data_IF_692977698674
#
_entry.id   IF_692977698674
#
_cell.length_a   1.000
_cell.length_b   1.000
_cell.length_c   1.000
_cell.angle_alpha   90.00
_cell.angle_beta   90.00
_cell.angle_gamma   90.00
#
_symmetry.space_group_name_H-M   'P 1'
#
loop_
_entity.id
_entity.type
_entity.pdbx_description
1 polymer ?
#
# COMPACT_ATOMS: atom_id res chain seq x y z
N UNK A 1 -25.20 31.38 24.60
CA UNK A 1 -23.70 30.89 24.41
C UNK A 1 -22.85 31.27 23.72
N UNK A 2 -21.54 31.42 24.49
CA UNK A 2 -20.78 32.64 23.94
C UNK A 2 -20.17 32.18 22.54
N UNK A 3 -20.21 33.01 21.48
CA UNK A 3 -19.53 32.36 20.25
C UNK A 3 -18.36 32.10 20.29
N UNK A 4 -17.54 32.04 20.86
CA UNK A 4 -16.23 31.88 20.92
C UNK A 4 -15.78 29.85 21.58
N UNK A 5 -16.75 29.99 22.27
CA UNK A 5 -16.71 28.98 23.22
C UNK A 5 -16.37 27.29 22.34
N UNK A 6 -17.64 27.36 21.32
CA UNK A 6 -17.41 26.58 20.47
C UNK A 6 -16.92 26.51 18.73
N UNK A 7 -16.44 27.26 18.78
CA UNK A 7 -14.74 27.64 18.21
C UNK A 7 -13.27 27.08 18.88
N UNK A 8 -13.53 27.18 20.35
CA UNK A 8 -12.74 26.29 20.84
C UNK A 8 -12.53 25.12 21.18
N UNK A 9 -13.51 24.75 21.38
CA UNK A 9 -13.96 22.94 21.55
C UNK A 9 -14.04 22.27 19.93
N UNK A 10 -14.07 22.84 18.84
CA UNK A 10 -14.13 22.29 17.39
C UNK A 10 -12.23 22.56 17.01
N UNK A 11 -11.44 23.46 17.61
CA UNK A 11 -10.32 23.45 17.60
C UNK A 11 -9.54 22.69 17.87
N UNK A 12 -9.78 21.77 19.32
CA UNK A 12 -9.38 20.91 20.26
C UNK A 12 -9.33 20.05 19.63
N UNK A 13 -10.78 19.47 19.75
CA UNK A 13 -11.24 18.24 18.28
C UNK A 13 -10.38 17.79 17.39
N UNK A 14 -10.32 19.00 16.64
CA UNK A 14 -9.20 18.91 15.42
C UNK A 14 -8.09 18.86 15.52
N UNK A 15 -6.90 19.18 16.52
CA UNK A 15 -5.62 19.00 16.89
C UNK A 15 -5.60 17.53 17.54
N UNK A 16 -6.35 17.40 18.48
CA UNK A 16 -6.16 16.25 19.31
C UNK A 16 -6.76 14.94 18.68
N UNK A 17 -8.22 15.18 18.08
CA UNK A 17 -8.36 13.45 17.36
C UNK A 17 -8.08 13.09 15.73
N UNK A 18 -7.82 14.52 15.36
CA UNK A 18 -7.57 14.95 13.45
C UNK A 18 -5.96 14.75 13.54
N UNK A 19 -5.91 15.88 13.46
CA UNK A 19 -4.16 16.15 13.05
C UNK A 19 -2.98 15.48 14.43
N UNK A 20 -3.13 15.38 15.34
CA UNK A 20 -2.14 14.65 16.16
C UNK A 20 -2.16 13.46 15.65
N UNK A 21 -3.00 12.49 15.25
CA UNK A 21 -3.21 11.12 14.93
C UNK A 21 -2.22 10.97 13.43
N UNK A 22 -2.95 11.89 12.69
CA UNK A 22 -2.32 12.21 11.43
C UNK A 22 -0.74 12.21 11.51
N UNK A 23 -0.03 13.22 12.27
CA UNK A 23 1.04 13.47 12.08
C UNK A 23 2.10 12.48 12.88
N UNK A 24 1.27 11.77 13.77
CA UNK A 24 2.41 10.77 14.23
C UNK A 24 2.05 9.48 13.16
N UNK A 25 1.11 9.09 12.52
CA UNK A 25 1.19 8.40 11.68
C UNK A 25 1.65 8.71 10.15
N UNK A 26 2.11 9.77 10.09
CA UNK A 26 3.31 10.56 8.90
C UNK A 26 4.37 10.06 9.32
N UNK A 27 4.84 10.97 10.71
CA UNK A 27 6.58 10.41 11.32
C UNK A 27 6.66 9.41 11.39
N UNK A 28 5.92 7.99 11.66
CA UNK A 28 6.24 6.63 11.65
C UNK A 28 6.03 5.81 10.53
N UNK A 29 5.50 6.31 9.68
CA UNK A 29 5.09 5.70 8.00
C UNK A 29 6.24 6.51 7.17
N UNK A 30 7.07 7.69 7.78
CA UNK A 30 8.33 8.17 6.74
C UNK A 30 9.11 7.66 7.12
N UNK A 31 9.36 7.52 8.38
CA UNK A 31 10.83 7.18 9.19
C UNK A 31 10.76 5.56 8.59
N UNK A 32 9.74 4.69 8.54
CA UNK A 32 9.94 3.30 8.38
C UNK A 32 10.18 2.91 6.79
N UNK A 33 9.65 3.84 5.86
CA UNK A 33 9.87 3.99 4.52
C UNK A 33 11.42 4.78 4.11
N UNK A 34 11.69 5.39 4.77
CA UNK A 34 13.48 6.66 5.10
C UNK A 34 14.52 4.80 5.80
N UNK A 35 14.15 4.20 6.05
CA UNK A 35 15.27 3.04 6.81
C UNK A 35 14.91 2.07 5.73
N UNK A 36 13.91 1.18 4.95
CA UNK A 36 13.83 0.77 4.06
C UNK A 36 14.30 1.16 2.52
N UNK A 37 14.62 2.44 2.06
CA UNK A 37 14.90 3.15 1.34
C UNK A 37 16.47 3.30 1.67
N UNK A 38 16.72 3.68 2.82
CA UNK A 38 18.36 3.35 2.94
C UNK A 38 18.98 1.89 3.31
N UNK A 39 18.69 0.62 3.61
CA UNK A 39 18.73 -0.48 3.33
C UNK A 39 18.80 -0.95 1.90
N UNK A 40 17.49 -0.75 1.10
CA UNK A 40 17.48 -0.95 -0.46
C UNK A 40 18.45 -0.21 -0.96
N UNK A 41 19.06 1.05 -0.80
CA UNK A 41 19.87 1.59 -1.81
C UNK A 41 21.51 0.82 -1.55
N UNK A 42 21.55 0.92 0.18
CA UNK A 42 23.03 -0.15 0.23
C UNK A 42 23.01 -1.34 -0.22
N UNK A 43 21.95 -2.41 -0.36
CA UNK A 43 21.82 -3.43 -0.64
C UNK A 43 22.16 -3.66 -2.17
N UNK A 44 21.92 -2.64 -2.81
CA UNK A 44 21.37 -2.90 -4.30
C UNK A 44 22.53 -1.91 -4.36
N UNK A 45 23.65 -1.64 -4.04
CA UNK A 45 24.51 -0.32 -4.39
C UNK A 45 23.78 0.76 -5.03
N UNK A 46 22.76 1.34 -4.75
CA UNK A 46 22.03 2.08 -6.27
C UNK A 46 21.86 3.07 -4.98
N UNK A 47 22.26 4.14 -5.50
CA UNK A 47 21.06 5.54 -5.21
C UNK A 47 19.80 5.57 -5.77
N UNK A 48 19.48 5.17 -6.36
CA UNK A 48 17.74 5.17 -7.45
C UNK A 48 17.40 4.21 -6.91
N UNK A 49 17.85 3.07 -6.38
CA UNK A 49 16.63 2.05 -6.23
C UNK A 49 15.50 2.70 -4.63
N UNK A 50 14.58 2.00 -4.79
CA UNK A 50 12.98 2.20 -4.04
C UNK A 50 12.43 1.09 -3.88
N UNK A 51 12.30 1.16 -2.43
CA UNK A 51 11.75 -0.30 -1.79
C UNK A 51 10.29 -0.72 -2.33
N UNK A 52 9.70 0.35 -3.16
CA UNK A 52 8.30 0.04 -4.29
C UNK A 52 8.50 -0.90 -5.30
N UNK A 53 9.69 -0.83 -5.48
CA UNK A 53 9.73 -1.58 -6.54
C UNK A 53 9.95 -3.14 -6.17
N UNK A 54 9.69 -3.49 -5.16
CA UNK A 54 9.65 -4.78 -4.58
C UNK A 54 7.94 -5.32 -4.73
N UNK A 55 7.04 -4.80 -5.59
CA UNK A 55 5.55 -5.07 -5.57
C UNK A 55 4.81 -5.43 -4.35
N UNK A 56 4.89 -4.55 -3.18
CA UNK A 56 4.09 -4.83 -2.04
C UNK A 56 3.07 -3.98 -2.37
N UNK A 57 3.30 -2.95 -2.95
CA UNK A 57 2.53 -2.04 -3.01
C UNK A 57 1.28 -2.06 -4.30
N UNK A 58 1.86 -2.51 -5.60
CA UNK A 58 0.52 -3.36 -6.33
C UNK A 58 -0.11 -4.66 -5.30
N UNK A 59 0.65 -5.22 -4.46
CA UNK A 59 -0.45 -6.39 -3.72
C UNK A 59 -1.18 -6.00 -2.93
N UNK A 60 -0.74 -5.09 -2.14
CA UNK A 60 -1.39 -3.85 -1.30
C UNK A 60 -3.20 -2.97 -1.91
N UNK A 61 -2.88 -3.10 -3.14
CA UNK A 61 -3.55 -2.44 -3.79
C UNK A 61 -4.58 -3.44 -4.58
N UNK A 62 -4.56 -4.41 -5.51
CA UNK A 62 -5.22 -5.76 -5.48
C UNK A 62 -6.25 -6.38 -4.39
N UNK A 63 -4.74 -6.59 -3.17
CA UNK A 63 -5.87 -6.81 -1.69
C UNK A 63 -7.14 -5.92 -1.54
N UNK A 64 -7.35 -4.43 -1.11
CA UNK A 64 -8.48 -3.91 -1.34
C UNK A 64 -9.46 -3.38 -2.46
N UNK A 65 -8.77 -3.69 -3.91
CA UNK A 65 -9.80 -4.39 -4.80
C UNK A 65 -10.56 -5.47 -4.36
N UNK A 66 -9.92 -6.44 -4.18
CA UNK A 66 -10.55 -7.94 -3.54
C UNK A 66 -11.50 -7.52 -2.33
N UNK A 67 -11.00 -6.58 -1.62
CA UNK A 67 -11.71 -6.27 -0.36
C UNK A 67 -12.99 -5.50 -0.59
N UNK A 68 -13.21 -4.56 -1.48
CA UNK A 68 -14.14 -3.30 -1.85
C UNK A 68 -15.03 -4.57 -3.15
N UNK A 69 -14.88 -5.74 -3.71
CA UNK A 69 -15.87 -6.62 -4.04
C UNK A 69 -16.45 -7.59 -3.63
N UNK A 70 -15.98 -7.88 -2.37
CA UNK A 70 -16.65 -8.69 -1.52
C UNK A 70 -17.20 -8.12 -0.42
N UNK A 71 -18.59 -8.28 -0.34
CA UNK A 71 -18.96 -7.51 1.06
C UNK A 71 -18.64 -8.34 1.90
N UNK A 72 -18.03 -9.11 2.51
CA UNK A 72 -18.05 -10.03 3.49
C UNK A 72 -16.55 -9.46 4.17
N UNK A 73 -16.15 -8.74 2.84
CA UNK A 73 -14.71 -8.38 3.82
C UNK A 73 -14.28 -7.12 3.77
N UNK A 74 -15.88 -6.07 3.71
CA UNK A 74 -15.94 -4.87 3.96
C UNK A 74 -15.83 -4.42 5.00
N UNK A 75 -16.24 -5.22 6.44
CA UNK A 75 -15.72 -5.22 7.38
C UNK A 75 -14.65 -5.02 8.29
N UNK A 76 -13.80 -6.37 6.98
CA UNK A 76 -12.19 -6.61 7.52
C UNK A 76 -11.55 -5.91 6.25
N UNK A 77 -11.90 -5.10 5.46
CA UNK A 77 -10.85 -4.28 4.74
C UNK A 77 -10.15 -3.12 5.23
N UNK A 78 -9.52 -3.67 6.56
CA UNK A 78 -8.99 -3.53 7.85
C UNK A 78 -7.52 -3.10 7.25
N UNK A 79 -6.70 -2.02 7.91
CA UNK A 79 -4.98 -2.33 7.95
C UNK A 79 -4.42 -3.57 7.96
N UNK A 80 -4.53 -4.95 8.66
CA UNK A 80 -4.16 -5.72 9.15
C UNK A 80 -4.21 -7.02 7.42
N UNK A 81 -5.48 -6.89 6.70
CA UNK A 81 -5.62 -7.46 5.26
C UNK A 81 -4.99 -6.78 4.06
N UNK A 82 -4.91 -5.23 4.03
CA UNK A 82 -3.75 -4.75 3.24
C UNK A 82 -2.57 -5.13 3.50
N UNK A 83 -1.89 -5.31 5.03
CA UNK A 83 -1.06 -5.59 5.16
C UNK A 83 -0.43 -7.14 4.82
N UNK A 84 -1.03 -7.82 4.94
CA UNK A 84 -1.30 -9.40 4.69
C UNK A 84 -1.26 -9.59 3.42
N UNK A 85 -1.62 -8.85 2.22
CA UNK A 85 -2.06 -9.02 0.99
C UNK A 85 -0.59 -8.07 0.29
N UNK A 86 -0.03 -6.98 1.26
CA UNK A 86 0.88 -6.66 0.49
C UNK A 86 2.35 -7.73 0.83
N UNK A 87 2.46 -8.03 2.34
CA UNK A 87 3.44 -9.22 2.53
C UNK A 87 3.52 -10.31 1.65
N UNK A 88 2.28 -10.98 1.12
CA UNK A 88 1.66 -12.26 0.44
C UNK A 88 3.01 -11.47 -0.88
N UNK A 89 2.47 -10.20 -1.56
CA UNK A 89 2.53 -10.38 -2.76
C UNK A 89 4.73 -9.95 -2.75
N UNK A 90 5.20 -9.03 -1.61
CA UNK A 90 6.38 -9.04 -1.08
C UNK A 90 7.33 -10.64 -1.10
N UNK A 91 6.38 -11.46 -0.54
CA UNK A 91 7.12 -12.92 -0.59
C UNK A 91 7.31 -13.75 -2.31
N UNK A 92 5.88 -13.43 -3.11
CA UNK A 92 5.74 -13.87 -4.10
C UNK A 92 7.17 -13.33 -5.25
N UNK A 93 7.16 -11.85 -5.13
CA UNK A 93 8.41 -11.42 -5.59
C UNK A 93 9.93 -12.06 -5.32
N UNK A 94 10.08 -12.31 -4.06
CA UNK A 94 11.31 -12.84 -3.27
C UNK A 94 11.51 -14.40 -4.11
N UNK A 95 10.55 -15.23 -4.05
CA UNK A 95 10.43 -16.51 -4.45
C UNK A 95 10.76 -16.26 -6.01
N UNK A 96 9.96 -15.44 -6.75
CA UNK A 96 10.27 -15.39 -8.13
C UNK A 96 11.67 -14.70 -8.33
N UNK A 97 12.49 -14.22 -7.67
CA UNK A 97 13.53 -14.01 -7.73
C UNK A 97 14.83 -14.86 -7.53
N UNK A 98 14.12 -15.88 -7.24
CA UNK A 98 15.37 -17.25 -6.92
C UNK A 98 15.40 -17.39 -5.22
N UNK A 99 14.29 -16.89 -4.51
CA UNK A 99 14.80 -16.72 -2.65
C UNK A 99 16.05 -16.41 -2.16
N UNK A 100 16.66 -17.08 -1.03
CA UNK A 100 17.99 -16.54 -0.84
C UNK A 100 19.81 -16.34 -1.56
N UNK A 101 18.98 -17.19 -2.75
CA UNK A 101 20.15 -16.96 -4.15
C UNK A 101 20.44 -15.82 -4.95
N UNK A 102 19.50 -14.98 -4.94
CA UNK A 102 18.78 -14.16 -5.88
C UNK A 102 19.75 -12.95 -5.74
N UNK A 103 20.27 -12.50 -6.56
CA UNK A 103 21.07 -10.97 -7.10
C UNK A 103 20.26 -9.79 -6.88
N UNK A 104 20.70 -9.20 -6.38
CA UNK A 104 20.09 -7.66 -6.31
C UNK A 104 19.00 -7.37 -7.47
N UNK A 105 19.84 -7.64 -8.53
CA UNK A 105 19.57 -7.02 -9.89
C UNK A 105 18.07 -8.15 -9.93
N UNK A 106 18.23 -9.49 -9.92
CA UNK A 106 17.17 -10.22 -9.84
C UNK A 106 15.82 -10.04 -8.82
N UNK A 107 15.93 -9.34 -7.82
CA UNK A 107 15.22 -9.12 -6.80
C UNK A 107 14.47 -8.13 -7.52
N UNK A 108 15.01 -7.03 -7.69
CA UNK A 108 14.45 -5.48 -8.49
C UNK A 108 13.61 -6.03 -9.61
N UNK A 109 14.54 -7.05 -10.84
CA UNK A 109 13.41 -7.17 -12.18
C UNK A 109 12.50 -8.22 -11.78
N UNK A 110 12.26 -9.22 -10.59
CA UNK A 110 10.87 -9.57 -10.25
C UNK A 110 9.68 -9.16 -9.81
N UNK A 111 10.26 -8.16 -8.60
CA UNK A 111 9.87 -6.70 -8.05
C UNK A 111 8.93 -5.80 -8.75
N UNK A 112 9.37 -5.52 -9.94
CA UNK A 112 9.20 -4.55 -11.11
C UNK A 112 7.85 -6.04 -12.35
N UNK A 113 8.30 -7.22 -12.50
CA UNK A 113 7.25 -7.99 -13.07
C UNK A 113 6.09 -8.12 -11.99
N UNK A 114 6.43 -8.66 -10.84
CA UNK A 114 5.37 -8.59 -10.10
C UNK A 114 4.71 -7.13 -9.86
N UNK A 115 4.90 -5.75 -9.91
CA UNK A 115 4.08 -4.88 -9.52
C UNK A 115 3.37 -4.69 -11.16
N UNK A 116 4.07 -4.56 -12.29
CA UNK A 116 3.55 -4.88 -13.27
C UNK A 116 2.00 -5.92 -13.62
N UNK A 117 2.25 -6.90 -13.07
CA UNK A 117 1.21 -8.42 -13.14
C UNK A 117 0.07 -7.45 -12.18
N UNK A 118 0.70 -7.16 -10.89
CA UNK A 118 -0.80 -6.52 -10.25
C UNK A 118 -1.32 -5.21 -10.72
N UNK A 119 -0.50 -4.19 -11.09
CA UNK A 119 -1.31 -3.60 -11.79
C UNK A 119 -2.31 -3.64 -13.06
N UNK A 120 -1.75 -4.63 -14.05
CA UNK A 120 -2.67 -5.05 -15.12
C UNK A 120 -3.82 -5.63 -14.39
N UNK A 121 -3.87 -6.89 -13.25
CA UNK A 121 -4.66 -7.26 -12.43
C UNK A 121 -5.67 -6.48 -12.11
N UNK A 122 -5.25 -5.68 -11.63
CA UNK A 122 -6.13 -4.19 -11.02
C UNK A 122 -6.81 -3.70 -12.15
N UNK A 123 -6.42 -3.44 -13.35
CA UNK A 123 -6.66 -2.70 -14.36
C UNK A 123 -7.90 -3.45 -15.29
N UNK A 124 -7.69 -4.59 -15.44
CA UNK A 124 -8.55 -6.04 -15.76
C UNK A 124 -9.84 -5.65 -14.88
N UNK A 125 -9.52 -5.83 -13.83
CA UNK A 125 -10.64 -5.88 -12.27
C UNK A 125 -11.61 -5.08 -12.88
N UNK A 126 -11.37 -3.62 -12.56
CA UNK A 126 -12.11 -2.27 -12.90
C UNK A 126 -12.72 -2.27 -14.51
N UNK A 127 -12.05 -2.57 -15.31
CA UNK A 127 -12.60 -3.07 -16.84
C UNK A 127 -13.76 -3.74 -16.36
N UNK A 128 -14.19 -4.66 -15.59
CA UNK A 128 -15.10 -5.69 -16.29
C UNK A 128 -16.10 -5.18 -15.14
N UNK A 129 -15.86 -4.72 -13.86
CA UNK A 129 -17.11 -3.99 -13.33
C UNK A 129 -17.33 -3.03 -14.64
N UNK A 130 -16.82 -2.24 -15.08
CA UNK A 130 -17.34 -0.89 -16.12
C UNK A 130 -18.40 -1.67 -16.89
N UNK A 131 -17.71 -2.67 -17.28
CA UNK A 131 -18.71 -3.50 -18.37
C UNK A 131 -20.19 -3.96 -17.62
N UNK A 132 -19.71 -4.30 -16.18
CA UNK A 132 -20.58 -4.78 -15.50
C UNK A 132 -22.08 -3.65 -15.17
N UNK A 133 -21.70 -2.82 -15.23
CA UNK A 133 -22.43 -1.87 -14.60
C UNK A 133 -23.36 -1.05 -15.93
N UNK A 134 -22.43 -0.97 -17.32
CA UNK A 134 -22.86 -0.28 -18.33
C UNK A 134 -23.43 -1.57 -19.09
N UNK A 135 -23.70 -2.91 -18.76
CA UNK A 135 -24.92 -3.81 -19.33
C UNK A 135 -25.98 -4.13 -18.40
N UNK A 136 -26.09 -3.32 -17.22
CA UNK A 136 -27.20 -3.40 -16.28
C UNK A 136 -28.30 -2.15 -16.63
N UNK A 137 -27.45 -0.85 -17.67
CA UNK A 137 -28.77 0.08 -17.98
C UNK A 137 -28.98 -0.07 -19.45
#
# INVERSE_FOLDING_TARGET
AAPGSDAAALAHVFLFDLNLPRVAAALVAGGCLGIAGALFQSLTRNPLASPDLLGVTGGAQLGLLAAMLVPALAGVASVPLLFVCGLAAAACAIVAAGGWRATPLRLVLAGSVCMLLFAALSTLVLAFFEQNIAGAA
#
